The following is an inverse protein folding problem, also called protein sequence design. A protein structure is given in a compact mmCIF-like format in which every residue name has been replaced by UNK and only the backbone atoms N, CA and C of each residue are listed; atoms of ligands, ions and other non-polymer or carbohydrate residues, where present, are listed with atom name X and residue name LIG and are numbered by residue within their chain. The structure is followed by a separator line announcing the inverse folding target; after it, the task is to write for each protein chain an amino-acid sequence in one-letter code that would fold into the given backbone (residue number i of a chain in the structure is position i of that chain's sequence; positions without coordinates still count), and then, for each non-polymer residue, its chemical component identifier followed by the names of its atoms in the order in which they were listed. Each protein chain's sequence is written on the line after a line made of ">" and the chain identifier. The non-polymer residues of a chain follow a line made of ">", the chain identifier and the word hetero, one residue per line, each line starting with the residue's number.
data_IF_404231001788
#
_entry.id   IF_404231001788
#
_cell.length_a   1.000
_cell.length_b   1.000
_cell.length_c   1.000
_cell.angle_alpha   90.00
_cell.angle_beta   90.00
_cell.angle_gamma   90.00
#
_symmetry.space_group_name_H-M   'P 1'
#
loop_
_entity.id
_entity.type
_entity.pdbx_description
1 polymer ?
#
# COMPACT_ATOMS: atom_id res chain seq x y z
N UNK A 1 -0.06 7.37 13.24
CA UNK A 1 0.48 8.31 13.23
C UNK A 1 0.30 9.19 12.05
N UNK A 2 0.32 10.64 12.38
CA UNK A 2 0.23 12.01 11.24
C UNK A 2 1.90 11.90 10.44
N UNK A 3 1.58 12.30 9.18
CA UNK A 3 2.63 12.38 8.42
C UNK A 3 3.77 12.78 9.10
N UNK A 4 2.94 14.52 9.60
CA UNK A 4 4.53 15.19 10.23
C UNK A 4 5.43 14.78 11.34
N UNK A 5 4.53 13.69 11.74
CA UNK A 5 5.62 12.93 13.11
C UNK A 5 6.56 11.63 12.06
N UNK A 6 6.66 11.73 10.48
CA UNK A 6 7.24 10.09 10.13
C UNK A 6 8.58 11.54 9.88
N UNK A 7 8.60 12.41 9.85
CA UNK A 7 9.78 13.87 8.64
C UNK A 7 11.02 13.46 9.64
N UNK A 8 11.04 13.10 10.71
CA UNK A 8 12.55 13.25 11.48
C UNK A 8 12.79 11.70 10.75
N UNK A 9 12.24 10.79 9.91
CA UNK A 9 12.89 9.32 9.45
C UNK A 9 12.93 9.44 8.37
N UNK A 10 13.98 8.21 7.82
CA UNK A 10 13.92 8.01 6.55
C UNK A 10 12.67 6.91 6.26
N UNK A 11 12.28 6.81 4.86
CA UNK A 11 11.35 6.19 5.16
C UNK A 11 11.60 5.67 3.27
N UNK A 12 11.26 4.21 3.64
CA UNK A 12 11.12 3.43 2.32
C UNK A 12 9.48 2.76 1.82
N UNK A 13 9.99 3.81 0.81
CA UNK A 13 8.61 3.64 -0.45
C UNK A 13 8.00 2.79 -1.31
N UNK A 14 7.15 1.95 -1.49
CA UNK A 14 6.95 1.12 -2.98
C UNK A 14 7.63 2.39 -4.30
N UNK A 15 8.52 1.29 -4.97
CA UNK A 15 9.02 1.94 -6.28
C UNK A 15 7.93 2.64 -7.42
N UNK A 16 6.56 2.07 -7.04
CA UNK A 16 5.96 2.81 -7.93
C UNK A 16 5.67 3.95 -8.02
N UNK A 17 5.81 4.89 -8.87
CA UNK A 17 5.51 6.43 -9.17
C UNK A 17 4.17 6.89 -8.98
N UNK A 18 3.24 6.54 -8.82
CA UNK A 18 1.99 6.69 -8.60
C UNK A 18 1.96 6.55 -6.89
N UNK A 19 2.41 5.77 -6.50
CA UNK A 19 2.85 5.36 -5.10
C UNK A 19 3.54 6.53 -4.39
N UNK A 20 4.49 6.87 -4.73
CA UNK A 20 5.63 8.16 -4.71
C UNK A 20 4.65 9.62 -4.98
N UNK A 21 3.86 9.81 -5.91
CA UNK A 21 3.03 10.74 -6.23
C UNK A 21 1.76 11.03 -4.74
N UNK A 22 1.16 9.92 -4.50
CA UNK A 22 0.24 9.31 -3.54
C UNK A 22 1.06 9.93 -1.76
N UNK A 23 2.16 9.15 -1.49
CA UNK A 23 3.00 9.27 -0.34
C UNK A 23 3.02 11.09 -0.10
N UNK A 24 3.95 11.87 -1.30
CA UNK A 24 4.05 13.36 -1.56
C UNK A 24 3.11 14.39 -1.05
N UNK A 25 1.79 13.54 -1.05
CA UNK A 25 0.38 14.83 -1.25
C UNK A 25 0.35 14.66 0.40
N UNK A 26 0.70 13.60 0.96
CA UNK A 26 0.31 13.45 2.67
C UNK A 26 1.28 14.13 3.32
N UNK A 27 2.33 15.27 3.18
CA UNK A 27 3.34 15.86 3.64
C UNK A 27 3.36 17.05 3.10
N UNK A 28 2.23 17.53 2.04
CA UNK A 28 1.98 18.53 1.74
C UNK A 28 1.75 19.72 2.88
N UNK A 29 0.91 19.59 3.59
CA UNK A 29 0.54 20.42 4.61
C UNK A 29 1.42 20.62 5.77
N UNK A 30 2.79 20.04 5.81
CA UNK A 30 3.69 19.98 6.96
C UNK A 30 5.27 20.90 6.37
N UNK A 31 4.69 21.60 5.30
CA UNK A 31 5.86 22.43 4.83
C UNK A 31 7.41 22.22 4.61
N UNK A 32 7.89 20.82 4.67
CA UNK A 32 8.68 19.75 4.99
C UNK A 32 8.35 18.28 3.56
N UNK A 33 9.67 17.89 3.17
CA UNK A 33 9.20 16.82 2.26
C UNK A 33 9.78 15.78 3.14
N UNK A 34 8.94 14.85 2.99
CA UNK A 34 9.36 13.51 3.61
C UNK A 34 11.50 13.20 3.01
N UNK A 35 12.25 12.12 3.90
CA UNK A 35 13.37 11.68 3.41
C UNK A 35 13.34 10.44 3.03
N UNK A 36 13.71 10.28 1.38
CA UNK A 36 12.86 8.84 0.89
C UNK A 36 14.60 7.99 0.79
N UNK A 37 14.74 6.92 1.96
CA UNK A 37 15.89 6.39 1.68
C UNK A 37 16.16 5.29 0.72
N UNK A 38 14.73 4.46 0.12
CA UNK A 38 14.67 4.14 -0.77
C UNK A 38 13.38 3.47 -1.20
N UNK A 39 13.47 2.95 -2.75
CA UNK A 39 12.58 2.97 -3.36
C UNK A 39 12.19 1.59 -4.12
N UNK A 40 11.05 0.68 -2.95
CA UNK A 40 11.47 -0.79 -3.15
C UNK A 40 10.33 -1.39 -3.61
N UNK A 41 10.72 -2.50 -4.52
CA UNK A 41 9.71 -3.15 -5.31
C UNK A 41 9.03 -3.91 -4.72
N UNK A 42 9.68 -4.92 -3.95
CA UNK A 42 8.71 -5.90 -3.19
C UNK A 42 8.94 -5.56 -1.55
N UNK A 43 7.72 -5.43 -1.25
CA UNK A 43 7.65 -5.34 0.18
C UNK A 43 7.92 -6.29 1.24
N UNK A 44 8.28 -7.61 1.18
CA UNK A 44 8.96 -8.04 2.00
C UNK A 44 10.98 -7.14 1.97
N UNK A 45 11.39 -7.48 1.20
CA UNK A 45 12.40 -6.91 0.96
C UNK A 45 12.36 -5.50 1.63
N UNK A 46 11.50 -4.78 1.82
CA UNK A 46 11.08 -3.12 2.63
C UNK A 46 11.06 -3.98 4.44
N UNK A 47 10.46 -4.21 4.54
CA UNK A 47 9.92 -5.34 5.65
C UNK A 47 11.59 -5.24 6.49
N UNK A 48 12.46 -6.30 5.46
CA UNK A 48 13.68 -6.61 6.40
C UNK A 48 14.60 -5.69 6.80
N UNK A 49 14.19 -4.46 5.63
CA UNK A 49 15.12 -3.47 5.86
C UNK A 49 14.54 -2.65 7.26
N UNK A 50 13.41 -3.04 6.95
CA UNK A 50 13.04 -1.91 8.19
C UNK A 50 13.29 -2.96 10.15
N UNK A 51 13.14 -4.26 9.65
CA UNK A 51 13.47 -4.76 10.85
C UNK A 51 15.00 -4.79 10.78
N UNK A 52 15.83 -4.44 10.13
CA UNK A 52 17.28 -4.01 10.80
C UNK A 52 17.61 -2.80 10.28
N UNK A 53 16.88 -1.54 10.76
CA UNK A 53 16.54 -0.23 11.21
C UNK A 53 17.28 0.25 10.22
N UNK A 54 17.03 0.08 8.78
CA UNK A 54 17.69 0.95 7.76
C UNK A 54 16.32 1.93 7.56
N UNK A 55 14.94 1.98 7.68
CA UNK A 55 14.22 2.87 7.90
C UNK A 55 12.88 2.11 8.08
N UNK A 56 11.53 3.47 8.32
CA UNK A 56 10.39 3.01 8.55
C UNK A 56 9.55 2.76 6.67
N UNK A 57 8.88 1.96 6.29
CA UNK A 57 8.46 1.47 5.65
C UNK A 57 6.98 1.43 5.26
N UNK A 58 6.45 1.95 4.47
CA UNK A 58 5.38 2.16 3.86
C UNK A 58 4.92 1.08 3.16
N UNK A 59 3.51 0.53 3.89
CA UNK A 59 2.61 -0.66 3.43
C UNK A 59 1.04 -0.38 3.65
N UNK A 60 0.15 -0.79 2.23
CA UNK A 60 -0.79 -1.01 2.51
C UNK A 60 -1.24 -1.82 3.95
N UNK A 61 -2.70 -1.57 4.74
CA UNK A 61 -2.67 -2.02 5.96
C UNK A 61 -2.95 -3.63 6.04
N UNK A 62 -3.25 -4.65 4.90
CA UNK A 62 -3.60 -5.35 4.57
C UNK A 62 -2.26 -6.58 4.89
N UNK A 63 -1.55 -6.05 4.78
CA UNK A 63 -0.25 -6.86 5.40
C UNK A 63 -0.27 -6.75 6.49
N UNK A 64 -0.68 -5.71 7.42
CA UNK A 64 -0.37 -6.06 8.79
C UNK A 64 -0.57 -7.39 9.86
N UNK A 65 -1.48 -8.57 9.38
CA UNK A 65 -1.68 -9.83 9.43
C UNK A 65 -0.74 -10.41 9.50
N UNK A 66 0.27 -10.32 8.74
CA UNK A 66 1.65 -11.24 8.41
C UNK A 66 2.56 -11.09 9.15
N UNK A 67 2.18 -9.33 9.83
CA UNK A 67 3.82 -8.84 10.20
C UNK A 67 3.45 -9.53 11.67
N UNK A 68 4.76 -10.59 11.70
CA UNK A 68 4.23 -11.35 13.42
C UNK A 68 5.54 -11.26 14.13
N UNK A 69 7.09 -10.42 13.85
CA UNK A 69 7.77 -10.48 14.33
C UNK A 69 7.72 -9.28 15.62
N UNK A 70 8.44 -9.71 16.93
CA UNK A 70 7.76 -8.51 18.21
C UNK A 70 9.00 -7.43 17.89
N UNK A 71 9.76 -7.58 17.25
CA UNK A 71 10.81 -6.33 17.10
C UNK A 71 10.14 -5.37 16.24
N UNK A 72 9.11 -5.28 15.70
CA UNK A 72 8.66 -4.62 14.48
C UNK A 72 7.41 -3.80 14.90
N UNK A 73 7.04 -2.54 15.09
CA UNK A 73 5.54 -1.89 15.79
C UNK A 73 5.05 -1.33 14.23
N UNK A 74 4.06 -1.78 14.19
CA UNK A 74 2.91 -1.17 12.90
C UNK A 74 1.88 -0.31 13.16
N UNK A 75 1.96 0.70 12.37
CA UNK A 75 1.24 1.85 12.85
C UNK A 75 0.17 2.23 11.86
N UNK A 76 -0.83 2.65 11.71
CA UNK A 76 -1.55 3.47 10.73
C UNK A 76 -0.82 4.72 10.33
N UNK A 77 -1.46 5.43 9.03
CA UNK A 77 -0.75 6.30 8.89
C UNK A 77 -2.27 7.08 9.00
N UNK A 78 -2.41 8.18 9.74
CA UNK A 78 -3.77 9.48 9.40
C UNK A 78 -3.66 9.99 9.02
N UNK A 79 -4.21 10.02 7.79
CA UNK A 79 -4.10 11.02 6.89
C UNK A 79 -5.65 10.47 5.93
N UNK A 80 -6.28 11.68 5.28
CA UNK A 80 -7.19 11.05 4.34
C UNK A 80 -7.33 9.99 3.32
N UNK A 81 -5.91 10.91 2.50
CA UNK A 81 -5.72 9.90 1.24
C UNK A 81 -4.67 8.51 1.61
N UNK A 82 -4.41 9.09 2.78
CA UNK A 82 -3.42 7.03 3.22
C UNK A 82 -4.59 5.61 2.95
N UNK A 83 -4.75 5.47 2.15
CA UNK A 83 -5.52 4.54 2.00
C UNK A 83 -5.55 3.76 0.28
N UNK A 84 -5.44 2.47 0.43
CA UNK A 84 -5.28 1.90 -0.33
C UNK A 84 -6.51 0.73 -1.10
N UNK A 85 -6.68 0.68 -2.45
CA UNK A 85 -8.00 0.04 -2.93
C UNK A 85 -7.11 -1.42 -3.78
N UNK A 86 -8.00 -2.20 -3.87
CA UNK A 86 -7.28 -3.12 -4.83
C UNK A 86 -8.34 -3.22 -6.22
N UNK A 87 -8.56 -3.12 -7.56
CA UNK A 87 -9.20 -3.90 -8.28
C UNK A 87 -8.96 -5.18 -8.87
N UNK A 88 -10.31 -5.68 -9.46
CA UNK A 88 -10.09 -6.57 -10.17
C UNK A 88 -10.44 -6.72 -11.68
N UNK A 89 -9.48 -6.58 -12.33
CA UNK A 89 -9.33 -6.64 -13.79
C UNK A 89 -9.45 -7.55 -14.81
N UNK A 90 -10.27 -7.31 -15.98
CA UNK A 90 -10.41 -8.86 -16.91
C UNK A 90 -10.70 -7.90 -18.21
N UNK A 91 -9.69 -8.33 -19.46
CA UNK A 91 -9.73 -7.94 -20.50
C UNK A 91 -11.28 -8.80 -21.32
N UNK A 92 -11.69 -7.82 -21.34
CA UNK A 92 -13.77 -8.03 -21.99
C UNK A 92 -13.62 -8.39 -23.68
N UNK A 93 -12.26 -8.27 -24.23
CA UNK A 93 -12.23 -8.75 -25.48
C UNK A 93 -11.68 -10.73 -25.28
N UNK A 94 -11.46 -10.61 -24.56
CA UNK A 94 -11.23 -12.15 -24.02
C UNK A 94 -12.31 -13.13 -23.82
N UNK A 95 -12.60 -14.34 -23.77
CA UNK A 95 -13.83 -15.31 -23.62
C UNK A 95 -13.18 -15.36 -22.06
N UNK A 96 -13.72 -15.87 -20.97
CA UNK A 96 -13.21 -16.03 -19.84
C UNK A 96 -13.81 -17.41 -19.69
N UNK A 97 -12.69 -17.97 -18.79
CA UNK A 97 -13.13 -19.68 -18.41
C UNK A 97 -14.11 -19.51 -17.54
N UNK A 98 -15.37 -20.55 -17.57
CA UNK A 98 -15.80 -20.45 -16.86
C UNK A 98 -15.16 -20.87 -15.17
N UNK A 99 -14.05 -21.25 -15.00
CA UNK A 99 -13.59 -20.65 -13.60
C UNK A 99 -13.34 -19.65 -13.15
N UNK A 100 -12.58 -18.64 -14.26
CA UNK A 100 -12.75 -17.13 -13.83
C UNK A 100 -13.88 -16.17 -13.65
N UNK A 101 -14.99 -16.54 -14.45
CA UNK A 101 -16.53 -16.03 -14.23
C UNK A 101 -16.70 -16.52 -12.85
N UNK A 102 -16.90 -17.95 -12.62
CA UNK A 102 -17.17 -18.12 -11.00
C UNK A 102 -16.37 -17.21 -10.45
N UNK A 103 -15.19 -17.36 -9.83
CA UNK A 103 -14.10 -16.26 -9.31
C UNK A 103 -14.60 -14.99 -9.36
N UNK A 104 -14.99 -14.19 -10.53
CA UNK A 104 -15.42 -12.92 -10.57
C UNK A 104 -17.11 -12.86 -9.74
N UNK A 105 -17.53 -13.71 -10.03
CA UNK A 105 -19.07 -13.63 -8.68
C UNK A 105 -18.94 -13.84 -7.60
N UNK A 106 -18.16 -15.07 -7.19
CA UNK A 106 -17.66 -14.75 -5.75
C UNK A 106 -17.22 -13.79 -4.93
N UNK A 107 -16.28 -13.00 -5.72
CA UNK A 107 -15.57 -11.96 -4.96
C UNK A 107 -16.29 -10.64 -5.17
N UNK A 108 -17.43 -10.08 -6.10
CA UNK A 108 -18.26 -9.54 -6.56
C UNK A 108 -19.39 -9.88 -5.22
N UNK A 109 -19.80 -10.82 -5.22
CA UNK A 109 -20.36 -10.94 -3.63
C UNK A 109 -19.86 -10.88 -1.97
N UNK A 110 -18.77 -11.60 -2.01
CA UNK A 110 -17.94 -11.10 -0.89
C UNK A 110 -17.45 -9.84 -0.77
N UNK A 111 -17.41 -9.10 -1.48
CA UNK A 111 -17.01 -7.79 -1.33
C UNK A 111 -17.78 -6.90 -0.98
N UNK A 112 -19.06 -7.07 -1.74
CA UNK A 112 -20.39 -6.26 -1.13
C UNK A 112 -19.94 -4.75 -1.82
N UNK A 113 -18.93 -4.65 -2.97
CA UNK A 113 -18.50 -3.42 -3.70
C UNK A 113 -19.12 -3.31 -5.23
N UNK A 114 -19.56 -2.24 -5.78
CA UNK A 114 -19.80 -1.91 -6.96
C UNK A 114 -18.99 -1.93 -7.80
N UNK A 115 -19.33 -2.68 -8.78
CA UNK A 115 -17.90 -3.30 -9.91
C UNK A 115 -17.92 -2.09 -11.34
N UNK A 116 -16.55 -1.05 -11.05
CA UNK A 116 -16.82 -0.04 -12.17
C UNK A 116 -16.26 -1.15 -13.08
N UNK A 117 -17.40 -0.85 -14.34
CA UNK A 117 -16.39 -1.36 -15.72
C UNK A 117 -15.87 -0.62 -16.45
N UNK A 118 -14.84 -0.24 -16.84
CA UNK A 118 -13.62 0.74 -17.51
C UNK A 118 -13.87 0.28 -18.83
#
# INVERSE_FOLDING_TARGET
>A
VKPSELLPYDLLIPSRESRKGEIDKWFEGTGRAPVIRGRIAHMMNAYELSLHGVGISIYPASISSLIRDKDVCVREVAHPDAHASYALIWNKKHTLSHVAEEFIAYVKEESGQQVYYA
#
